data_IF_876047012923
#
_entry.id   IF_876047012923
#
_cell.length_a   1.000
_cell.length_b   1.000
_cell.length_c   1.000
_cell.angle_alpha   90.00
_cell.angle_beta   90.00
_cell.angle_gamma   90.00
#
_symmetry.space_group_name_H-M   'P 1'
#
loop_
_entity.id
_entity.type
_entity.pdbx_description
1 polymer ?
#
# COMPACT_ATOMS: atom_id res chain seq x y z
N UNK A 1 12.26 -17.38 -10.05
CA UNK A 1 11.74 -16.82 -9.21
C UNK A 1 10.19 -16.54 -9.67
N UNK A 2 9.71 -16.46 -8.73
CA UNK A 2 8.04 -16.16 -8.60
C UNK A 2 7.24 -15.24 -9.44
N UNK A 3 7.73 -14.20 -9.58
CA UNK A 3 7.78 -13.01 -10.90
C UNK A 3 7.66 -13.56 -11.95
N UNK A 4 8.46 -14.21 -12.53
CA UNK A 4 8.50 -14.62 -13.79
C UNK A 4 7.77 -15.39 -14.56
N UNK A 5 6.69 -16.24 -13.30
CA UNK A 5 5.30 -17.27 -13.81
C UNK A 5 4.25 -16.35 -13.74
N UNK A 6 4.52 -15.24 -12.63
CA UNK A 6 2.92 -14.81 -12.83
C UNK A 6 2.32 -14.07 -14.25
N UNK A 7 3.10 -13.31 -15.02
CA UNK A 7 2.93 -12.93 -16.44
C UNK A 7 2.21 -13.64 -16.58
N UNK A 8 2.73 -15.21 -17.16
CA UNK A 8 2.08 -16.40 -17.67
C UNK A 8 0.59 -16.36 -17.74
N UNK A 9 -0.17 -16.08 -16.65
CA UNK A 9 -1.71 -16.10 -16.15
C UNK A 9 -1.90 -15.15 -16.78
N UNK A 10 -1.62 -13.79 -17.45
CA UNK A 10 -2.77 -12.45 -17.83
C UNK A 10 -3.04 -12.26 -16.82
N UNK A 11 -2.71 -11.39 -15.45
CA UNK A 11 -3.00 -11.20 -14.30
C UNK A 11 -4.08 -9.67 -14.82
N UNK A 12 -5.01 -9.02 -14.52
CA UNK A 12 -5.67 -7.95 -14.41
C UNK A 12 -4.79 -7.03 -13.22
N UNK A 13 -4.31 -7.59 -12.61
CA UNK A 13 -3.64 -6.90 -10.92
C UNK A 13 -3.33 -7.59 -10.41
N UNK A 14 -2.00 -7.53 -9.45
CA UNK A 14 -1.23 -7.81 -8.40
C UNK A 14 -1.50 -7.55 -7.31
N UNK A 15 -1.19 -7.93 -6.48
CA UNK A 15 -1.41 -7.60 -4.71
C UNK A 15 -0.57 -7.92 -4.06
N UNK A 16 0.38 -7.05 -3.67
CA UNK A 16 1.46 -7.11 -2.36
C UNK A 16 0.65 -6.61 -0.90
N UNK A 17 0.69 -7.92 -0.30
CA UNK A 17 0.03 -7.55 1.12
C UNK A 17 0.62 -6.91 2.21
N UNK A 18 1.62 -6.30 2.07
CA UNK A 18 3.14 -5.46 3.15
C UNK A 18 4.58 -6.36 2.90
N UNK A 19 5.25 -5.82 3.45
CA UNK A 19 6.88 -6.26 3.16
C UNK A 19 7.13 -6.02 2.07
N UNK A 20 7.12 -4.84 1.26
CA UNK A 20 7.02 -4.85 -0.35
C UNK A 20 8.61 -4.95 -0.63
N UNK A 21 9.31 -3.78 -0.05
CA UNK A 21 10.53 -3.74 -0.99
C UNK A 21 11.99 -3.83 0.47
N UNK A 22 11.41 -4.14 1.79
CA UNK A 22 12.28 -4.53 2.90
C UNK A 22 13.12 -3.10 3.21
N UNK A 23 12.91 -2.04 2.89
CA UNK A 23 13.44 -0.55 3.24
C UNK A 23 13.69 -0.66 5.13
N UNK A 24 12.47 -0.96 5.24
CA UNK A 24 12.55 -1.24 6.65
C UNK A 24 12.46 0.30 7.28
N UNK A 25 11.67 1.08 5.79
CA UNK A 25 11.50 2.76 6.41
C UNK A 25 12.62 3.15 6.32
N UNK A 26 13.62 3.06 6.03
CA UNK A 26 14.83 3.49 6.42
C UNK A 26 15.36 4.63 4.72
N UNK A 27 14.82 5.54 4.52
CA UNK A 27 15.20 6.81 3.20
C UNK A 27 16.88 6.54 2.24
N UNK A 28 17.83 6.43 3.61
CA UNK A 28 18.87 5.61 3.12
C UNK A 28 19.10 4.36 2.61
N UNK A 29 17.74 3.43 2.81
CA UNK A 29 17.57 2.21 1.97
C UNK A 29 16.94 2.31 0.85
N UNK A 30 16.37 4.21 -0.04
CA UNK A 30 15.79 3.53 -0.44
C UNK A 30 15.99 2.97 -2.21
N UNK A 31 16.67 2.52 -2.52
CA UNK A 31 17.56 1.81 -3.72
C UNK A 31 16.87 0.39 -3.89
N UNK A 32 16.91 0.01 -2.05
CA UNK A 32 15.64 -1.16 -2.66
C UNK A 32 14.87 -1.55 -3.54
N UNK A 33 13.86 0.09 -3.26
CA UNK A 33 12.43 0.19 -4.55
C UNK A 33 13.11 0.04 -6.05
N UNK A 34 14.12 0.50 -6.34
CA UNK A 34 14.34 0.09 -7.26
C UNK A 34 14.56 -1.21 -7.64
N UNK A 35 15.25 -1.76 -7.01
CA UNK A 35 15.20 -3.26 -7.18
C UNK A 35 14.55 -4.14 -7.26
N UNK A 36 13.40 -3.76 -6.50
CA UNK A 36 11.57 -4.27 -5.96
C UNK A 36 10.54 -4.00 -7.68
N UNK A 37 11.22 -2.22 -8.21
CA UNK A 37 10.38 -2.22 -9.28
C UNK A 37 11.11 -2.71 -10.20
N UNK A 38 12.34 -3.01 -10.80
CA UNK A 38 12.43 -3.17 -11.72
C UNK A 38 13.04 -4.83 -12.04
N UNK A 39 12.46 -5.82 -10.66
CA UNK A 39 11.86 -7.04 -10.84
C UNK A 39 10.43 -7.14 -11.24
N UNK A 40 9.76 -6.17 -10.68
CA UNK A 40 8.45 -5.72 -11.13
C UNK A 40 8.10 -5.66 -12.67
N UNK A 41 8.84 -4.99 -12.62
CA UNK A 41 8.59 -4.03 -14.21
C UNK A 41 8.90 -5.44 -15.56
N UNK A 42 9.32 -6.63 -14.96
CA UNK A 42 9.52 -7.64 -15.56
C UNK A 42 8.40 -8.96 -16.10
N UNK A 43 7.22 -8.39 -15.16
CA UNK A 43 5.88 -9.32 -14.91
C UNK A 43 5.31 -8.14 -15.79
N UNK A 44 5.03 -8.91 -16.96
CA UNK A 44 4.32 -7.96 -18.12
C UNK A 44 3.09 -9.19 -18.62
N UNK A 45 1.88 -8.82 -18.66
CA UNK A 45 0.36 -9.51 -19.65
C UNK A 45 1.36 -10.15 -20.96
N UNK A 46 0.64 -11.19 -21.36
CA UNK A 46 0.98 -11.95 -22.70
C UNK A 46 1.29 -11.00 -23.89
N UNK A 47 0.21 -9.05 -23.99
CA UNK A 47 0.52 -8.32 -24.64
C UNK A 47 1.53 -7.58 -24.43
N UNK A 48 2.50 -7.51 -23.33
CA UNK A 48 3.34 -6.74 -23.36
C UNK A 48 2.97 -5.59 -22.40
N UNK A 49 1.96 -5.32 -21.60
CA UNK A 49 1.43 -4.52 -20.86
C UNK A 49 1.72 -4.41 -19.38
N UNK A 50 2.43 -3.80 -18.51
CA UNK A 50 2.73 -3.76 -17.12
C UNK A 50 1.42 -4.49 -15.85
N UNK A 51 1.64 -4.92 -15.37
CA UNK A 51 0.00 -5.68 -14.59
C UNK A 51 0.09 -4.84 -13.39
N UNK A 52 -1.16 -4.02 -13.09
CA UNK A 52 -1.55 -2.88 -12.13
C UNK A 52 -1.22 -3.46 -10.75
N UNK A 53 -0.08 -3.19 -10.11
CA UNK A 53 0.35 -3.05 -8.60
C UNK A 53 -0.43 -2.61 -7.37
N UNK A 54 -1.16 -3.47 -6.68
CA UNK A 54 -1.80 -2.88 -5.45
C UNK A 54 -0.80 -2.96 -4.11
N UNK A 55 -0.65 -2.56 -3.53
CA UNK A 55 0.63 -3.00 -2.41
C UNK A 55 0.05 -2.34 -0.82
N UNK A 56 -0.12 -3.00 0.09
CA UNK A 56 -0.49 -2.75 1.60
C UNK A 56 0.58 -2.85 2.23
N UNK A 57 0.42 -2.03 3.46
CA UNK A 57 1.40 -1.46 4.60
C UNK A 57 2.11 -2.68 4.96
N UNK A 58 2.98 -3.17 5.62
CA UNK A 58 3.34 -4.36 6.18
C UNK A 58 4.63 -4.04 7.53
N UNK A 59 5.04 -4.54 8.51
CA UNK A 59 6.03 -3.81 9.43
C UNK A 59 7.25 -3.57 8.80
N UNK A 60 7.98 -4.30 7.73
CA UNK A 60 8.73 -3.96 7.33
C UNK A 60 8.92 -2.76 6.41
N UNK A 61 7.72 -2.23 6.01
CA UNK A 61 8.12 -1.00 5.13
C UNK A 61 7.97 0.65 6.17
N UNK A 62 7.78 0.18 7.51
CA UNK A 62 7.54 1.25 8.53
C UNK A 62 8.46 1.41 9.67
N UNK A 63 9.36 -0.29 9.41
CA UNK A 63 11.05 -0.65 10.28
C UNK A 63 9.88 -0.80 11.56
N UNK A 64 9.05 -1.23 11.75
CA UNK A 64 8.13 -1.82 12.57
C UNK A 64 8.74 -3.03 13.55
N UNK A 65 9.36 -3.53 14.14
CA UNK A 65 9.26 -4.93 14.75
C UNK A 65 8.46 -4.58 16.33
N UNK A 66 8.36 -6.02 17.01
CA UNK A 66 8.00 -6.05 18.31
C UNK A 66 7.63 -5.20 19.79
N UNK A 67 8.92 -4.62 18.96
CA UNK A 67 9.28 -3.84 20.20
C UNK A 67 9.23 -2.23 20.27
N UNK A 68 8.96 -1.79 19.29
CA UNK A 68 9.09 -0.39 18.35
C UNK A 68 7.96 0.64 18.09
N UNK A 69 6.91 0.20 18.57
CA UNK A 69 5.81 0.46 17.58
C UNK A 69 5.61 2.24 18.09
N UNK A 70 5.95 2.69 19.12
CA UNK A 70 6.06 4.12 20.05
C UNK A 70 6.96 5.22 18.68
N UNK A 71 8.25 4.46 18.85
CA UNK A 71 9.04 5.15 17.97
C UNK A 71 8.42 5.47 16.42
N UNK A 72 7.50 4.78 15.83
CA UNK A 72 6.84 4.71 14.55
C UNK A 72 5.58 5.16 14.72
N UNK A 73 4.94 5.14 15.36
CA UNK A 73 3.55 6.65 15.71
C UNK A 73 4.00 8.08 15.29
N UNK A 74 5.20 8.31 15.60
CA UNK A 74 5.30 9.94 14.82
C UNK A 74 6.01 10.06 13.52
N UNK A 75 6.57 8.52 13.26
CA UNK A 75 6.89 8.95 11.82
C UNK A 75 5.79 8.47 11.44
N UNK A 76 4.10 7.78 11.39
CA UNK A 76 2.91 7.59 10.77
C UNK A 76 1.71 8.09 11.00
N UNK A 77 2.17 9.31 11.77
CA UNK A 77 1.21 10.62 12.09
C UNK A 77 1.30 11.37 10.96
N UNK A 78 0.11 11.55 10.39
CA UNK A 78 -0.10 12.88 9.43
C UNK A 78 0.29 14.04 10.08
N UNK A 79 -0.52 14.16 11.55
CA UNK A 79 -0.07 15.69 11.50
C UNK A 79 1.13 16.41 12.34
N UNK A 80 1.99 14.94 12.39
CA UNK A 80 3.77 15.47 12.54
C UNK A 80 4.53 15.70 10.92
N UNK A 81 3.84 14.98 9.67
CA UNK A 81 4.30 15.10 8.79
C UNK A 81 4.64 16.50 8.34
N UNK A 82 6.05 16.27 7.45
CA UNK A 82 6.56 17.37 6.87
C UNK A 82 7.10 17.14 5.74
N UNK A 83 6.23 17.12 4.68
CA UNK A 83 6.88 16.94 3.18
C UNK A 83 8.28 17.53 2.31
N UNK A 84 8.64 18.72 3.34
CA UNK A 84 9.97 18.89 2.92
C UNK A 84 10.86 18.46 3.88
N UNK A 85 10.76 17.44 4.67
CA UNK A 85 11.94 17.34 5.89
C UNK A 85 11.97 15.45 5.83
N UNK A 86 13.37 15.07 6.16
CA UNK A 86 13.37 13.71 6.39
C UNK A 86 13.19 13.62 7.87
N UNK A 87 13.18 14.36 9.03
CA UNK A 87 12.63 14.52 9.73
C UNK A 87 10.94 14.04 10.47
N UNK A 88 10.49 15.09 9.60
CA UNK A 88 8.91 14.52 9.33
C UNK A 88 8.38 13.69 8.07
N UNK A 89 9.01 13.36 7.43
CA UNK A 89 8.47 12.55 6.41
C UNK A 89 8.09 11.19 6.35
N UNK A 90 6.93 10.86 5.73
CA UNK A 90 6.48 9.44 5.96
C UNK A 90 7.12 8.66 5.35
N UNK A 91 7.18 6.99 5.61
CA UNK A 91 7.85 5.71 5.08
C UNK A 91 7.74 5.83 3.83
N UNK A 92 8.86 5.61 2.82
CA UNK A 92 8.83 6.03 1.01
C UNK A 92 7.66 5.43 0.73
N UNK A 93 7.02 4.10 0.97
CA UNK A 93 5.82 3.26 0.43
C UNK A 93 4.83 4.59 0.48
N UNK A 94 4.62 5.47 1.03
CA UNK A 94 3.62 6.21 1.22
C UNK A 94 3.83 7.36 0.15
N UNK A 95 5.18 7.67 -0.09
CA UNK A 95 5.51 8.70 -1.10
C UNK A 95 5.47 8.23 -2.35
N UNK A 96 6.02 7.18 -2.61
CA UNK A 96 6.16 6.17 -3.80
C UNK A 96 4.67 5.51 -4.54
N UNK A 97 3.71 5.06 -3.62
CA UNK A 97 2.38 4.96 -4.05
C UNK A 97 1.67 5.42 -3.55
N UNK A 98 0.73 6.77 -4.73
CA UNK A 98 -0.28 7.38 -4.03
C UNK A 98 -1.39 6.92 -3.54
N UNK A 99 -1.71 5.10 -3.38
CA UNK A 99 -2.78 4.31 -3.14
C UNK A 99 -4.52 5.14 -3.69
N UNK A 100 -4.86 6.36 -3.92
CA UNK A 100 -5.67 6.88 -4.15
C UNK A 100 -5.56 8.11 -5.17
N UNK A 101 -5.94 8.55 -6.24
CA UNK A 101 -6.27 9.70 -6.39
C UNK A 101 -7.57 10.75 -6.29
N UNK A 102 -7.88 11.56 -6.65
CA UNK A 102 -8.70 12.09 -6.34
C UNK A 102 -8.76 13.39 -7.54
N UNK A 103 -9.49 13.79 -8.08
CA UNK A 103 -9.80 14.40 -9.29
C UNK A 103 -8.51 14.12 -10.41
N UNK A 104 -7.97 12.88 -10.72
CA UNK A 104 -7.01 13.11 -11.30
C UNK A 104 -5.64 13.16 -10.34
N UNK A 105 -5.56 13.28 -9.43
CA UNK A 105 -4.40 13.68 -8.80
C UNK A 105 -3.70 13.03 -7.99
N UNK A 106 -2.83 12.90 -7.41
CA UNK A 106 -2.33 12.03 -5.80
C UNK A 106 -2.31 12.92 -4.78
N UNK A 107 -2.81 12.51 -3.65
CA UNK A 107 -2.97 13.12 -2.44
C UNK A 107 -1.40 14.12 -2.14
N UNK A 108 -1.42 14.73 -1.52
CA UNK A 108 0.16 14.93 -0.79
C UNK A 108 0.09 13.95 0.36
N UNK A 109 1.63 14.04 0.26
CA UNK A 109 2.37 12.80 1.07
C UNK A 109 1.54 12.17 2.30
N UNK A 110 1.65 13.64 3.24
CA UNK A 110 0.72 13.88 4.47
C UNK A 110 -0.36 13.43 4.70
N UNK A 111 -1.03 13.50 3.13
CA UNK A 111 -2.60 13.25 3.76
C UNK A 111 -2.87 11.94 3.16
N UNK A 112 -2.35 11.04 2.35
CA UNK A 112 -2.15 9.31 2.13
C UNK A 112 -2.65 8.47 3.18
N UNK A 113 -3.35 7.40 3.15
CA UNK A 113 -4.28 7.08 3.90
C UNK A 113 -3.34 5.08 3.33
N UNK A 114 -3.06 4.66 4.73
CA UNK A 114 -2.64 3.46 4.29
C UNK A 114 -4.26 2.41 3.88
N UNK A 115 -4.86 2.63 4.42
CA UNK A 115 -6.20 2.32 4.07
C UNK A 115 -6.68 2.68 2.74
N UNK A 116 -6.92 1.72 1.42
CA UNK A 116 -7.50 2.25 0.72
C UNK A 116 -8.42 1.20 -0.30
N UNK A 117 -9.27 1.34 -1.41
CA UNK A 117 -10.06 -0.02 -2.12
C UNK A 117 -10.11 0.05 -2.92
N UNK A 118 -9.81 -0.98 -3.93
CA UNK A 118 -9.94 -0.82 -5.59
C UNK A 118 -11.03 -1.73 -5.38
N UNK A 119 -11.43 -1.51 -6.69
CA UNK A 119 -12.73 -2.30 -7.57
C UNK A 119 -12.72 -2.72 -8.53
N UNK A 120 -12.89 -3.60 -9.29
CA UNK A 120 -13.06 -4.58 -10.18
C UNK A 120 -14.43 -4.53 -11.04
N UNK A 121 -14.89 -3.84 -11.99
CA UNK A 121 -16.46 -3.69 -11.57
C UNK A 121 -17.01 -4.29 -10.89
N UNK A 122 -18.13 -5.58 -10.75
CA UNK A 122 -18.88 -5.69 -10.39
C UNK A 122 -18.41 -7.18 -9.50
N UNK A 123 -17.43 -7.70 -10.13
CA UNK A 123 -16.58 -8.90 -9.75
C UNK A 123 -16.09 -8.61 -8.37
N UNK A 124 -14.96 -7.95 -7.79
CA UNK A 124 -14.48 -7.88 -6.74
C UNK A 124 -14.44 -6.83 -6.09
N UNK A 125 -14.38 -6.40 -5.05
CA UNK A 125 -13.51 -4.93 -4.07
C UNK A 125 -12.57 -5.62 -3.37
N UNK A 126 -11.32 -4.97 -3.72
CA UNK A 126 -10.11 -5.40 -2.89
C UNK A 126 -10.14 -4.13 -1.86
N UNK A 127 -10.01 -4.59 -0.68
CA UNK A 127 -9.80 -3.68 0.81
C UNK A 127 -8.64 -3.67 0.91
N UNK A 128 -6.84 -2.75 0.92
CA UNK A 128 -5.93 -2.55 1.40
C UNK A 128 -5.94 -2.30 2.79
N UNK A 129 -5.56 -3.09 3.79
CA UNK A 129 -5.84 -2.21 5.38
C UNK A 129 -4.55 -2.72 6.13
N UNK A 130 -4.69 -1.33 6.64
CA UNK A 130 -3.45 -1.38 8.10
C UNK A 130 -3.59 -1.89 9.21
N UNK A 131 -2.63 -3.31 9.35
CA UNK A 131 -3.08 -3.81 10.45
C UNK A 131 -1.79 -3.02 11.84
N UNK A 132 -2.55 -2.15 12.22
CA UNK A 132 -2.02 -0.99 13.24
C UNK A 132 -0.65 -0.86 13.28
N UNK A 133 -0.32 -0.32 12.16
CA UNK A 133 1.22 0.14 12.21
C UNK A 133 1.29 1.73 11.88
N UNK A 134 0.09 2.15 11.16
CA UNK A 134 -0.65 3.72 10.87
C UNK A 134 -0.87 4.44 12.41
N UNK A 135 -1.91 3.26 13.07
CA UNK A 135 -2.31 3.34 14.17
C UNK A 135 -2.69 2.30 14.99
N UNK A 136 -2.56 2.73 16.75
CA UNK A 136 -2.84 1.67 17.46
C UNK A 136 -4.38 1.14 17.60
N UNK A 137 -5.15 2.05 17.21
CA UNK A 137 -6.62 2.16 17.35
C UNK A 137 -7.04 1.03 15.87
N UNK A 138 -7.66 0.11 16.41
CA UNK A 138 -8.39 -0.90 15.56
C UNK A 138 -9.67 -0.87 14.77
N UNK A 139 -10.32 0.19 15.05
CA UNK A 139 -11.73 0.43 14.86
C UNK A 139 -11.52 1.58 13.47
N UNK A 140 -10.11 1.87 13.49
CA UNK A 140 -9.81 3.08 11.92
C UNK A 140 -9.63 1.96 10.68
N UNK A 141 -9.22 0.91 10.78
CA UNK A 141 -9.68 0.00 9.38
C UNK A 141 -11.69 -0.31 9.28
N UNK A 142 -11.93 -0.77 10.65
CA UNK A 142 -13.00 -1.24 10.76
C UNK A 142 -14.25 0.20 10.31
N UNK A 143 -13.79 1.38 10.48
CA UNK A 143 -14.54 2.36 10.11
C UNK A 143 -14.62 3.14 8.59
N UNK A 144 -13.18 2.31 8.26
CA UNK A 144 -12.83 2.97 7.11
C UNK A 144 -13.49 1.93 6.22
N UNK A 145 -14.16 0.60 6.36
CA UNK A 145 -14.52 -0.54 5.45
C UNK A 145 -16.09 -0.19 5.86
N UNK A 146 -16.65 0.43 6.73
CA UNK A 146 -18.14 0.38 7.58
C UNK A 146 -18.99 1.66 6.98
N UNK A 147 -17.96 2.64 6.42
CA UNK A 147 -18.30 3.96 5.79
C UNK A 147 -18.38 3.58 4.21
N UNK A 148 -17.67 3.13 3.75
CA UNK A 148 -17.52 2.58 2.35
C UNK A 148 -18.56 1.59 1.28
N UNK A 149 -18.34 0.11 2.68
CA UNK A 149 -18.93 -0.85 1.78
C UNK A 149 -19.75 -0.74 1.42
N UNK A 150 -21.43 0.22 1.62
CA UNK A 150 -22.39 0.44 0.87
C UNK A 150 -22.52 0.95 -0.56
N UNK A 151 -21.36 1.57 -0.80
CA UNK A 151 -20.86 1.89 -2.07
C UNK A 151 -20.52 1.00 -3.31
N UNK A 152 -20.39 -0.17 -2.48
CA UNK A 152 -20.06 -1.58 -3.51
C UNK A 152 -20.67 -2.38 -3.02
N UNK A 153 -22.09 -2.38 -2.98
CA UNK A 153 -23.24 -3.30 -2.71
C UNK A 153 -23.77 -4.39 -3.95
N UNK A 154 -23.26 -3.70 -4.90
CA UNK A 154 -23.42 -4.63 -6.61
C UNK A 154 -22.20 -5.53 -6.36
N UNK A 155 -21.21 -5.72 -6.11
CA UNK A 155 -19.67 -6.24 -5.92
C UNK A 155 -20.06 -7.73 -5.39
N UNK A 156 -20.11 -8.66 -6.26
CA UNK A 156 -20.37 -9.74 -5.47
C UNK A 156 -18.71 -10.32 -4.64
N UNK A 157 -17.78 -9.82 -4.82
CA UNK A 157 -17.00 -10.47 -4.05
C UNK A 157 -16.27 -9.37 -3.14
N UNK A 158 -16.04 -9.57 -1.73
CA UNK A 158 -15.23 -8.89 -0.89
C UNK A 158 -13.69 -9.69 -0.43
N UNK A 159 -12.32 -9.03 -1.03
CA UNK A 159 -11.36 -9.52 -0.02
C UNK A 159 -10.68 -8.37 0.61
N UNK A 160 -9.78 -8.54 1.73
CA UNK A 160 -9.13 -7.46 2.29
C UNK A 160 -7.71 -8.35 2.35
N UNK A 161 -6.99 -7.46 2.04
CA UNK A 161 -5.75 -8.04 2.58
C UNK A 161 -4.83 -6.84 3.62
N UNK A 162 -3.85 -6.96 4.79
CA UNK A 162 -3.50 -6.66 5.42
C UNK A 162 -2.40 -7.74 5.83
N UNK A 163 -1.26 -6.79 6.14
CA UNK A 163 0.06 -7.92 7.08
C UNK A 163 0.38 -7.98 8.77
#
# INVERSE_FOLDING_TARGET
EVNSHVGKYDPLFAVDAGDVAYDNGLFTCACVWDSFLSNYETIKTTQGYLVPLIVTLGNHDVGANHHNKGAIAAFMDPEQCDDHSLYGARPPILAYFPFEAVDGHAKPVCQRSPNHVHYAGKALTYWALDSLYATDDPMVAANFVSERIGNYSDVVNHVAGYH
#
